data_IF_579013577217
#
_entry.id   IF_579013577217
#
_cell.length_a   1.000
_cell.length_b   1.000
_cell.length_c   1.000
_cell.angle_alpha   90.00
_cell.angle_beta   90.00
_cell.angle_gamma   90.00
#
_symmetry.space_group_name_H-M   'P 1'
#
loop_
_entity.id
_entity.type
_entity.pdbx_description
1 polymer ?
#
# COMPACT_ATOMS: atom_id res chain seq x y z
N UNK A 1 -12.74 -2.38 30.70
CA UNK A 1 -12.19 -3.43 30.35
C UNK A 1 -11.11 -3.49 29.67
N UNK A 2 -10.08 -3.57 29.66
CA UNK A 2 -8.73 -3.00 29.82
C UNK A 2 -8.22 -3.72 28.20
N UNK A 3 -8.34 -2.52 26.79
CA UNK A 3 -7.67 -2.60 25.80
C UNK A 3 -6.77 -2.06 25.71
N UNK A 4 -5.33 -2.46 26.42
CA UNK A 4 -4.11 -2.23 26.23
C UNK A 4 -3.11 -3.03 26.20
N UNK A 5 -3.12 -3.61 25.07
CA UNK A 5 -1.98 -4.45 24.50
C UNK A 5 -2.05 -5.13 23.08
N UNK A 6 -0.82 -4.36 22.35
CA UNK A 6 -0.59 -4.91 21.14
C UNK A 6 -1.56 -4.36 19.81
N UNK A 7 -1.65 -3.23 19.93
CA UNK A 7 -1.60 -2.41 17.88
C UNK A 7 -1.01 -3.49 17.49
N UNK A 8 -1.57 -3.86 16.43
CA UNK A 8 -0.56 -4.16 15.40
C UNK A 8 0.36 -3.43 14.79
N UNK A 9 1.22 -4.11 14.41
CA UNK A 9 2.38 -3.30 13.17
C UNK A 9 1.97 -2.27 12.05
N UNK A 10 1.10 -2.93 11.76
CA UNK A 10 0.52 -2.19 10.36
C UNK A 10 -0.62 -0.86 10.82
N UNK A 11 -1.18 -0.80 12.15
CA UNK A 11 -1.53 0.37 12.67
C UNK A 11 -0.94 1.62 13.38
N UNK A 12 0.38 0.77 13.59
CA UNK A 12 1.61 1.67 13.90
C UNK A 12 1.91 2.72 13.33
N UNK A 13 1.89 2.05 11.97
CA UNK A 13 2.70 2.80 10.59
C UNK A 13 1.62 3.58 10.15
N UNK A 14 -0.07 3.76 10.12
CA UNK A 14 -0.59 4.38 10.18
C UNK A 14 -0.41 5.88 11.01
N UNK A 15 -0.61 5.28 12.59
CA UNK A 15 -0.10 6.46 13.37
C UNK A 15 0.80 7.37 13.19
N UNK A 16 2.12 6.73 12.81
CA UNK A 16 3.41 7.12 12.67
C UNK A 16 3.84 7.49 11.15
N UNK A 17 2.83 7.89 10.02
CA UNK A 17 2.65 7.94 8.92
C UNK A 17 1.33 8.98 8.94
N UNK A 18 0.98 9.53 9.79
CA UNK A 18 -0.39 10.18 9.56
C UNK A 18 -0.75 11.14 8.60
N UNK A 19 0.92 11.91 8.48
CA UNK A 19 1.02 13.06 7.05
C UNK A 19 0.83 12.72 5.85
N UNK A 20 0.39 10.74 5.33
CA UNK A 20 0.71 10.77 4.25
C UNK A 20 -1.05 10.44 4.19
N UNK A 21 -1.70 11.88 3.93
CA UNK A 21 -3.16 12.05 3.63
C UNK A 21 -4.14 10.71 3.42
N UNK A 22 -3.73 10.24 2.42
CA UNK A 22 -4.57 9.36 1.92
C UNK A 22 -4.45 7.91 2.62
N UNK A 23 -3.59 7.48 3.04
CA UNK A 23 -3.89 6.35 3.59
C UNK A 23 -4.97 6.52 4.97
N UNK A 24 -4.37 7.33 5.25
CA UNK A 24 -5.25 8.04 6.68
C UNK A 24 -6.74 8.25 6.43
N UNK A 25 -7.24 9.08 5.25
CA UNK A 25 -8.39 9.24 4.70
C UNK A 25 -9.10 8.00 4.24
N UNK A 26 -8.22 6.71 3.57
CA UNK A 26 -8.44 5.78 2.91
C UNK A 26 -9.56 4.74 4.04
N UNK A 27 -8.14 4.98 5.35
CA UNK A 27 -9.06 4.17 6.35
C UNK A 27 -9.76 4.66 7.34
N UNK A 28 -9.98 6.09 7.18
CA UNK A 28 -11.29 7.19 7.48
C UNK A 28 -12.69 6.34 7.22
N UNK A 29 -12.65 6.08 5.55
CA UNK A 29 -13.82 6.31 4.94
C UNK A 29 -14.13 5.03 5.56
N UNK A 30 -13.22 3.81 5.25
CA UNK A 30 -13.61 2.42 5.63
C UNK A 30 -14.27 2.88 7.47
N UNK A 31 -13.64 3.27 7.85
CA UNK A 31 -14.61 3.40 8.96
C UNK A 31 -15.43 4.15 9.69
N UNK A 32 -15.86 4.91 8.53
CA UNK A 32 -17.04 6.06 8.32
C UNK A 32 -18.10 4.95 8.18
N UNK A 33 -17.63 3.74 7.41
CA UNK A 33 -19.09 2.54 6.74
C UNK A 33 -19.08 1.78 8.34
N UNK A 34 -17.99 1.77 9.01
CA UNK A 34 -18.27 0.91 10.04
C UNK A 34 -18.61 1.20 11.05
N UNK A 35 -19.18 2.46 11.48
CA UNK A 35 -18.53 2.74 13.15
C UNK A 35 -19.59 4.28 13.23
N UNK A 36 -20.58 4.28 12.25
CA UNK A 36 -21.93 5.49 12.17
C UNK A 36 -22.94 4.32 12.46
N UNK A 37 -23.73 5.32 12.93
CA UNK A 37 -25.07 4.76 13.04
C UNK A 37 -25.84 3.69 12.22
N UNK A 38 -25.77 3.41 11.48
CA UNK A 38 -26.34 2.70 10.37
C UNK A 38 -25.51 1.44 10.28
N UNK A 39 -24.67 0.54 10.73
CA UNK A 39 -23.74 -0.29 10.40
C UNK A 39 -24.37 -1.53 10.68
N UNK A 40 -24.05 -2.10 8.90
CA UNK A 40 -24.45 -3.27 8.51
C UNK A 40 -25.54 -3.55 7.75
N UNK A 41 -25.79 -2.72 7.17
CA UNK A 41 -26.75 -2.71 5.71
C UNK A 41 -25.94 -3.82 4.59
N UNK A 42 -26.76 -4.68 4.14
CA UNK A 42 -25.83 -5.37 2.52
C UNK A 42 -25.13 -5.35 1.97
N UNK A 43 -25.27 -4.03 1.42
CA UNK A 43 -24.66 -2.88 0.69
C UNK A 43 -23.32 -2.25 0.80
N UNK A 44 -23.06 -2.20 2.48
CA UNK A 44 -22.03 -1.26 2.69
C UNK A 44 -20.77 -3.35 3.44
N UNK A 45 -21.64 -4.06 3.71
CA UNK A 45 -20.53 -5.28 3.52
C UNK A 45 -19.97 -6.30 2.47
N UNK A 46 -20.81 -5.52 1.57
CA UNK A 46 -20.66 -6.18 -0.23
C UNK A 46 -19.43 -4.69 -0.36
N UNK A 47 -19.55 -3.86 -0.17
CA UNK A 47 -18.71 -2.64 -0.52
C UNK A 47 -17.51 -3.26 -0.19
N UNK A 48 -17.56 -3.09 1.15
CA UNK A 48 -16.33 -3.34 2.30
C UNK A 48 -15.09 -5.03 1.37
N UNK A 49 -16.05 -5.73 0.94
CA UNK A 49 -15.87 -7.28 0.76
C UNK A 49 -15.22 -7.02 -0.55
N UNK A 50 -15.47 -6.45 -1.55
CA UNK A 50 -15.01 -5.52 -2.87
C UNK A 50 -13.49 -4.67 -2.38
N UNK A 51 -14.16 -3.67 -1.65
CA UNK A 51 -12.48 -2.60 -1.70
C UNK A 51 -11.50 -3.41 -1.01
N UNK A 52 -11.80 -4.51 0.11
CA UNK A 52 -10.70 -4.99 0.32
C UNK A 52 -10.10 -6.24 -0.60
N UNK A 53 -10.74 -6.87 -1.34
CA UNK A 53 -9.82 -7.48 -2.61
C UNK A 53 -9.49 -6.80 -3.60
N UNK A 54 -9.70 -5.74 -4.11
CA UNK A 54 -8.75 -4.87 -4.73
C UNK A 54 -7.93 -3.80 -4.39
N UNK A 55 -8.01 -4.32 -2.75
CA UNK A 55 -6.38 -3.23 -2.40
C UNK A 55 -5.75 -4.42 -2.07
N UNK A 56 -6.26 -6.00 -1.97
CA UNK A 56 -5.07 -7.07 -2.00
C UNK A 56 -4.39 -7.28 -2.96
N UNK A 57 -5.22 -7.50 -4.08
CA UNK A 57 -4.64 -7.26 -5.57
C UNK A 57 -3.87 -5.76 -6.11
N UNK A 58 -4.57 -5.19 -5.84
CA UNK A 58 -3.19 -4.34 -5.75
C UNK A 58 -2.12 -4.27 -5.04
N UNK A 59 -2.15 -4.55 -3.75
CA UNK A 59 -0.58 -4.88 -3.41
C UNK A 59 0.17 -6.15 -4.19
N UNK A 60 -0.76 -7.32 -4.51
CA UNK A 60 -0.32 -7.94 -5.02
C UNK A 60 0.63 -7.21 -6.55
N UNK A 61 0.05 -6.90 -7.33
CA UNK A 61 0.62 -5.79 -8.68
C UNK A 61 1.32 -4.97 -8.23
N UNK A 62 1.46 -4.24 -6.73
CA UNK A 62 2.60 -3.27 -6.72
C UNK A 62 3.51 -3.84 -6.30
N UNK A 63 3.89 -5.01 -5.74
CA UNK A 63 4.80 -5.95 -5.18
C UNK A 63 5.78 -6.51 -6.38
N UNK A 64 5.16 -6.60 -7.32
CA UNK A 64 6.02 -6.96 -8.85
C UNK A 64 7.30 -6.20 -9.46
N UNK A 65 6.73 -4.76 -9.05
CA UNK A 65 8.03 -4.02 -8.69
C UNK A 65 9.23 -4.15 -7.47
N UNK A 66 10.61 -4.39 -8.32
CA UNK A 66 12.07 -4.35 -7.85
C UNK A 66 11.88 -3.30 -6.57
N UNK A 67 11.23 -1.88 -6.87
CA UNK A 67 11.27 -0.55 -5.92
C UNK A 67 10.01 -0.92 -4.97
N UNK A 68 9.20 -1.82 -4.60
CA UNK A 68 7.99 -1.50 -4.36
C UNK A 68 8.25 -1.06 -2.59
N UNK A 69 9.59 -1.52 -2.34
CA UNK A 69 9.71 -1.58 -0.93
C UNK A 69 10.71 -1.26 -1.09
N UNK A 70 11.12 0.11 -0.09
CA UNK A 70 13.21 0.13 0.20
C UNK A 70 13.47 -0.02 1.44
N UNK A 71 12.57 -0.54 2.66
CA UNK A 71 13.23 -0.78 3.76
C UNK A 71 12.46 -1.95 4.49
N UNK A 72 13.18 -3.29 5.44
CA UNK A 72 12.81 -4.18 5.94
C UNK A 72 11.33 -3.55 6.46
N UNK A 73 11.46 -2.18 7.59
CA UNK A 73 10.39 -1.76 7.76
C UNK A 73 9.41 -1.78 7.37
N UNK A 74 8.94 -1.05 6.05
CA UNK A 74 7.96 -1.39 5.01
C UNK A 74 7.43 -2.86 4.57
N UNK A 75 8.59 -3.79 4.15
CA UNK A 75 8.20 -4.85 3.95
C UNK A 75 7.08 -5.88 5.29
N UNK A 76 7.55 -5.26 6.62
CA UNK A 76 7.22 -5.58 8.49
C UNK A 76 5.86 -5.47 8.36
N UNK A 77 5.47 -3.90 8.06
CA UNK A 77 4.20 -3.05 7.92
C UNK A 77 3.25 -3.77 7.07
N UNK A 78 3.43 -3.72 5.41
CA UNK A 78 2.94 -4.85 4.21
C UNK A 78 2.47 -6.09 4.97
N UNK A 79 3.68 -6.81 5.52
CA UNK A 79 3.06 -8.31 5.72
C UNK A 79 2.24 -8.06 7.32
N UNK A 80 2.91 -7.43 7.88
CA UNK A 80 1.50 -7.35 9.16
C UNK A 80 0.35 -6.95 8.39
N UNK A 81 -0.05 -6.21 7.40
CA UNK A 81 -1.35 -5.47 7.32
C UNK A 81 -1.99 -7.07 6.28
N UNK A 82 -1.17 -7.86 5.46
CA UNK A 82 -1.52 -9.00 4.79
C UNK A 82 -2.02 -9.96 6.18
N UNK A 83 -1.44 -10.16 7.22
CA UNK A 83 -1.80 -11.61 7.78
C UNK A 83 -2.78 -10.75 8.49
N UNK A 84 -3.27 -9.57 9.16
CA UNK A 84 -4.46 -8.99 9.46
C UNK A 84 -5.88 -8.83 8.67
N UNK A 85 -5.37 -8.97 6.82
CA UNK A 85 -6.37 -8.96 5.76
C UNK A 85 -6.64 -10.30 5.88
N UNK A 86 -6.20 -11.43 5.82
CA UNK A 86 -6.56 -13.20 6.09
C UNK A 86 -7.17 -13.57 6.99
N UNK A 87 -6.41 -13.05 8.18
CA UNK A 87 -7.20 -13.79 9.74
C UNK A 87 -8.67 -12.72 9.55
N UNK A 88 -8.81 -11.72 8.84
CA UNK A 88 -10.23 -11.08 8.42
C UNK A 88 -10.86 -11.30 7.82
N UNK A 89 -10.53 -11.96 6.76
CA UNK A 89 -11.30 -12.39 5.62
C UNK A 89 -11.98 -13.82 6.40
N UNK A 90 -10.75 -14.68 6.98
CA UNK A 90 -11.52 -16.15 7.58
C UNK A 90 -12.31 -15.98 8.71
N UNK A 91 -12.52 -15.07 9.12
CA UNK A 91 -13.37 -14.90 10.21
C UNK A 91 -14.76 -14.51 9.71
N UNK A 92 -14.50 -13.21 8.65
CA UNK A 92 -15.53 -13.39 7.40
C UNK A 92 -16.20 -14.02 6.87
N UNK A 93 -15.64 -15.31 6.15
CA UNK A 93 -16.17 -16.54 5.87
C UNK A 93 -16.57 -16.98 6.64
N UNK A 94 -16.41 -17.25 7.96
CA UNK A 94 -17.11 -17.87 8.99
C UNK A 94 -18.25 -17.24 9.41
N UNK A 95 -18.32 -16.29 9.57
CA UNK A 95 -19.33 -15.40 9.58
C UNK A 95 -20.76 -15.62 8.25
N UNK A 96 -20.31 -15.58 7.10
CA UNK A 96 -21.10 -15.76 6.04
C UNK A 96 -21.77 -17.30 5.87
N UNK A 97 -20.97 -18.41 6.42
CA UNK A 97 -21.13 -19.54 7.32
C UNK A 97 -22.58 -19.01 7.96
N UNK A 98 -22.54 -18.41 9.05
CA UNK A 98 -23.14 -18.84 10.05
C UNK A 98 -24.73 -18.04 9.58
N UNK A 99 -24.35 -16.29 8.46
CA UNK A 99 -25.26 -16.13 8.30
C UNK A 99 -26.56 -16.88 7.44
N UNK A 100 -25.65 -17.54 6.50
CA UNK A 100 -26.93 -18.67 6.41
C UNK A 100 -27.74 -19.82 7.11
N UNK A 101 -27.72 -19.76 8.11
CA UNK A 101 -28.24 -20.90 9.33
C UNK A 101 -28.99 -19.78 9.60
N UNK A 102 -28.91 -18.11 9.70
CA UNK A 102 -29.79 -17.06 10.37
C UNK A 102 -30.94 -16.72 9.30
N UNK A 103 -30.43 -16.91 7.57
CA UNK A 103 -31.51 -16.89 6.57
C UNK A 103 -32.16 -17.87 6.57
N UNK A 104 -31.90 -19.32 6.92
CA UNK A 104 -32.48 -20.53 7.08
C UNK A 104 -33.67 -20.25 8.05
N UNK A 105 -33.50 -19.92 9.21
CA UNK A 105 -34.19 -19.86 10.67
C UNK A 105 -35.33 -18.90 9.94
N UNK A 106 -34.85 -17.94 9.42
CA UNK A 106 -36.08 -16.84 9.12
C UNK A 106 -37.35 -17.28 7.85
N UNK A 107 -36.68 -18.28 7.37
CA UNK A 107 -37.37 -18.93 6.26
C UNK A 107 -37.53 -17.95 4.77
N UNK A 108 -35.92 -17.23 4.74
CA UNK A 108 -36.03 -16.57 3.53
C UNK A 108 -35.33 -18.11 2.23
N UNK A 109 -34.55 -18.98 2.74
CA UNK A 109 -33.79 -19.90 2.21
C UNK A 109 -34.28 -21.52 2.75
N UNK A 110 -34.26 -22.60 2.42
CA UNK A 110 -34.61 -23.59 2.32
C UNK A 110 -32.89 -24.66 2.30
N UNK A 111 -32.02 -24.46 3.50
CA UNK A 111 -31.05 -25.36 3.94
C UNK A 111 -31.59 -27.47 3.40
N UNK A 112 -30.79 -28.03 2.96
CA UNK A 112 -30.80 -29.19 3.01
C UNK A 112 -30.65 -29.93 4.20
N UNK A 113 -30.77 -31.37 4.28
CA UNK A 113 -30.42 -32.14 5.47
C UNK A 113 -28.58 -32.03 4.98
N UNK A 114 -27.81 -32.08 5.73
CA UNK A 114 -26.34 -31.94 6.03
C UNK A 114 -26.27 -33.43 5.22
N UNK A 115 -26.94 -34.26 5.45
CA UNK A 115 -26.40 -35.37 4.71
C UNK A 115 -27.43 -36.05 3.26
N UNK A 116 -28.47 -34.90 2.86
CA UNK A 116 -28.60 -34.98 1.59
C UNK A 116 -28.05 -33.97 1.02
N UNK A 117 -27.17 -32.89 1.11
CA UNK A 117 -27.00 -31.55 0.41
C UNK A 117 -25.73 -32.36 -0.63
N UNK A 118 -24.80 -33.63 -0.14
CA UNK A 118 -23.80 -33.76 -1.26
C UNK A 118 -24.51 -34.80 -2.35
N UNK A 119 -25.74 -34.97 -2.02
CA UNK A 119 -26.63 -36.10 -2.66
C UNK A 119 -27.54 -36.02 -3.78
N UNK A 120 -27.62 -34.58 -3.58
CA UNK A 120 -29.14 -33.64 -4.64
C UNK A 120 -28.61 -32.29 -5.44
N UNK A 121 -28.78 -32.55 -6.72
CA UNK A 121 -28.32 -31.20 -7.66
C UNK A 121 -29.73 -30.28 -7.39
N UNK A 122 -30.16 -30.19 -6.51
CA UNK A 122 -31.65 -29.12 -6.44
C UNK A 122 -31.04 -27.49 -5.50
N UNK A 123 -31.65 -26.96 -5.38
CA UNK A 123 -31.28 -25.28 -4.91
C UNK A 123 -30.62 -25.71 -3.79
N UNK A 124 -31.24 -26.28 -2.69
CA UNK A 124 -31.14 -26.74 -1.56
C UNK A 124 -29.50 -27.57 -1.36
N UNK A 125 -29.72 -28.37 -2.34
CA UNK A 125 -27.56 -29.11 -2.02
C UNK A 125 -27.17 -28.15 -2.46
N UNK A 126 -27.24 -27.47 -3.49
CA UNK A 126 -26.27 -26.36 -3.69
C UNK A 126 -26.14 -25.32 -3.07
N UNK A 127 -26.47 -24.69 -2.24
CA UNK A 127 -26.73 -23.75 -1.08
C UNK A 127 -25.91 -24.65 0.49
N UNK A 128 -26.33 -25.93 0.93
CA UNK A 128 -25.26 -27.00 1.58
C UNK A 128 -24.04 -26.94 1.05
N UNK A 129 -23.90 -27.21 0.17
CA UNK A 129 -22.29 -27.22 -0.35
C UNK A 129 -21.98 -25.83 -0.45
N UNK A 130 -22.64 -24.96 -0.98
CA UNK A 130 -21.75 -23.61 -0.77
C UNK A 130 -21.55 -23.08 0.71
N UNK A 131 -22.07 -23.24 2.05
CA UNK A 131 -21.77 -23.39 3.11
C UNK A 131 -21.04 -23.75 3.45
N UNK A 132 -20.75 -25.02 3.51
CA UNK A 132 -19.88 -26.14 3.40
C UNK A 132 -18.36 -26.00 2.59
N UNK A 133 -18.57 -25.01 1.88
CA UNK A 133 -17.32 -24.71 1.29
C UNK A 133 -16.47 -23.27 1.76
N UNK A 134 -17.54 -22.61 2.09
CA UNK A 134 -17.45 -21.49 3.32
C UNK A 134 -17.26 -21.09 4.26
N UNK A 135 -17.62 -22.05 5.01
CA UNK A 135 -16.85 -22.93 6.15
C UNK A 135 -15.57 -23.40 6.32
N UNK A 136 -14.98 -23.98 5.24
CA UNK A 136 -13.90 -24.85 4.50
C UNK A 136 -13.15 -23.53 4.68
N UNK A 137 -13.30 -22.84 3.47
CA UNK A 137 -12.54 -21.64 3.08
C UNK A 137 -12.36 -20.64 4.44
N UNK A 138 -13.63 -20.55 5.12
CA UNK A 138 -12.87 -19.55 6.69
C UNK A 138 -12.06 -20.14 7.35
N UNK A 139 -12.38 -21.37 7.81
CA UNK A 139 -11.06 -22.00 8.64
C UNK A 139 -9.64 -21.84 7.84
N UNK A 140 -9.55 -22.58 6.84
CA UNK A 140 -8.51 -22.57 6.02
C UNK A 140 -7.46 -21.05 6.33
N UNK A 141 -8.32 -19.96 5.69
CA UNK A 141 -7.92 -18.66 5.77
C UNK A 141 -7.66 -18.16 7.21
N UNK A 142 -8.53 -18.37 8.56
CA UNK A 142 -8.11 -18.06 10.08
C UNK A 142 -6.65 -18.53 10.59
N UNK A 143 -6.24 -19.91 10.37
CA UNK A 143 -5.60 -20.84 10.49
C UNK A 143 -4.46 -20.40 9.64
N UNK A 144 -4.41 -19.99 8.38
CA UNK A 144 -3.22 -19.82 7.45
C UNK A 144 -1.75 -19.03 7.88
N UNK A 145 -2.47 -18.00 8.68
CA UNK A 145 -1.20 -16.97 9.97
C UNK A 145 -0.93 -17.51 10.71
N UNK A 146 0.18 -18.29 10.75
CA UNK A 146 0.63 -18.91 11.98
C UNK A 146 0.70 -17.96 13.45
N UNK A 147 1.09 -18.71 14.29
CA UNK A 147 0.60 -18.08 15.71
C UNK A 147 1.78 -17.76 16.24
N UNK A 148 2.94 -17.56 15.40
CA UNK A 148 3.86 -16.78 16.34
C UNK A 148 4.56 -15.52 14.86
N UNK A 149 3.84 -15.73 13.73
CA UNK A 149 4.44 -14.66 12.84
C UNK A 149 4.81 -13.39 13.40
N UNK A 150 4.13 -12.51 14.38
CA UNK A 150 3.98 -11.55 14.92
C UNK A 150 5.73 -11.15 15.36
N UNK A 151 6.53 -11.96 15.73
CA UNK A 151 7.86 -11.92 16.51
C UNK A 151 8.88 -12.06 15.13
N UNK A 152 8.94 -12.20 14.08
CA UNK A 152 9.71 -12.36 13.13
C UNK A 152 9.36 -11.20 12.53
N UNK A 153 7.88 -10.48 12.23
CA UNK A 153 7.64 -9.24 11.89
C UNK A 153 8.03 -7.57 12.53
N UNK A 154 7.94 -7.97 13.78
CA UNK A 154 8.57 -7.26 14.73
C UNK A 154 10.72 -6.98 14.51
N UNK A 155 10.98 -8.38 14.56
CA UNK A 155 12.31 -8.11 14.22
C UNK A 155 12.68 -7.85 12.98
N UNK A 156 12.04 -7.85 12.02
CA UNK A 156 11.95 -7.21 10.57
C UNK A 156 11.91 -5.67 10.75
N UNK A 157 11.10 -4.77 11.57
CA UNK A 157 10.97 -3.62 11.83
C UNK A 157 11.67 -3.09 12.37
N UNK A 158 12.31 -3.78 13.64
CA UNK A 158 13.62 -3.60 14.22
C UNK A 158 14.77 -3.90 13.33
N UNK A 159 14.72 -3.98 12.33
CA UNK A 159 15.95 -4.35 11.49
C UNK A 159 16.75 -2.92 11.03
N UNK A 160 18.43 -2.95 11.65
CA UNK A 160 19.26 -1.56 10.89
C UNK A 160 18.70 -1.32 9.78
N UNK A 161 18.89 -0.04 8.78
CA UNK A 161 18.65 0.38 7.72
C UNK A 161 20.42 0.55 7.21
N UNK A 162 20.59 -0.26 6.49
CA UNK A 162 21.85 0.12 5.85
C UNK A 162 22.40 1.52 4.83
N UNK A 163 21.24 1.71 4.64
CA UNK A 163 20.73 3.27 4.21
C UNK A 163 20.17 3.94 4.56
N UNK A 164 19.88 5.19 5.36
CA UNK A 164 18.69 5.70 5.38
C UNK A 164 18.22 6.34 4.25
N UNK A 165 17.05 6.64 3.78
CA UNK A 165 16.31 7.38 3.22
C UNK A 165 15.78 8.39 3.11
N UNK A 166 16.16 8.94 2.34
CA UNK A 166 16.06 10.44 2.69
C UNK A 166 14.89 11.19 3.28
N UNK A 167 15.01 11.78 4.12
CA UNK A 167 14.06 12.74 4.40
C UNK A 167 12.95 13.38 4.05
N UNK A 168 13.39 14.21 2.49
CA UNK A 168 12.52 15.07 1.48
C UNK A 168 13.39 15.03 0.25
N UNK A 169 12.63 15.68 -0.07
CA UNK A 169 13.34 16.11 -1.39
C UNK A 169 14.03 16.45 -1.96
N UNK A 170 14.61 17.67 -1.43
CA UNK A 170 16.78 17.81 -1.45
C UNK A 170 17.34 17.33 -0.88
N UNK A 171 17.18 16.18 0.11
CA UNK A 171 18.14 15.29 0.04
C UNK A 171 18.18 14.10 -1.09
N UNK A 172 16.87 13.87 -1.51
CA UNK A 172 16.59 12.97 -2.65
C UNK A 172 17.46 13.04 -4.12
N UNK A 173 17.40 14.44 -4.15
CA UNK A 173 17.95 15.24 -5.42
C UNK A 173 19.17 15.34 -4.88
N UNK A 174 19.73 15.53 -4.03
CA UNK A 174 21.22 15.62 -3.74
C UNK A 174 22.07 14.08 -3.87
N UNK A 175 20.99 13.29 -3.65
CA UNK A 175 21.78 11.76 -3.40
C UNK A 175 21.91 11.10 -4.62
N UNK A 176 21.05 11.56 -5.30
CA UNK A 176 20.65 10.98 -7.01
C UNK A 176 21.95 11.97 -7.93
N UNK A 177 22.13 13.19 -7.30
CA UNK A 177 23.45 13.76 -8.18
C UNK A 177 24.32 13.30 -8.49
N UNK A 178 25.00 12.95 -6.63
CA UNK A 178 25.85 12.45 -6.33
C UNK A 178 26.11 10.72 -6.84
N UNK A 179 25.21 10.14 -6.78
CA UNK A 179 25.22 8.95 -7.60
C UNK A 179 25.05 9.04 -9.09
N UNK A 180 24.78 9.55 -9.94
CA UNK A 180 24.66 10.66 -11.57
C UNK A 180 26.24 10.63 -11.66
N UNK A 181 27.37 11.77 -10.43
CA UNK A 181 28.55 12.20 -10.75
C UNK A 181 28.39 12.76 -11.26
N UNK A 182 29.67 13.15 -12.62
CA UNK A 182 30.10 13.65 -13.32
C UNK A 182 29.49 14.11 -14.36
N UNK A 183 28.10 13.22 -14.98
CA UNK A 183 27.11 13.43 -15.83
C UNK A 183 25.89 14.39 -15.09
N UNK A 184 26.02 14.74 -13.97
CA UNK A 184 24.75 15.87 -13.23
C UNK A 184 25.84 16.83 -12.42
N UNK A 185 25.07 17.95 -13.51
CA UNK A 185 25.43 19.50 -12.28
C UNK A 185 23.94 19.79 -11.68
N UNK A 186 23.96 19.81 -10.07
CA UNK A 186 22.92 20.13 -9.39
C UNK A 186 22.69 21.61 -9.37
N UNK A 187 21.74 22.37 -8.80
CA UNK A 187 21.35 23.25 -8.75
C UNK A 187 20.52 23.89 -7.25
N UNK A 188 21.19 23.97 -6.22
CA UNK A 188 20.70 24.39 -5.06
C UNK A 188 20.69 25.55 -4.68
N UNK A 189 20.55 26.21 -5.69
CA UNK A 189 20.23 28.14 -5.22
C UNK A 189 19.05 28.81 -5.14
N UNK A 190 17.67 28.09 -6.10
CA UNK A 190 16.40 28.38 -5.55
C UNK A 190 16.30 27.69 -4.21
N UNK A 191 16.34 26.59 -3.34
CA UNK A 191 16.22 26.35 -2.60
C UNK A 191 16.05 27.22 -0.98
N UNK A 192 14.44 27.44 -1.19
CA UNK A 192 13.98 28.30 -0.06
C UNK A 192 14.14 27.16 1.27
N UNK A 193 14.89 27.30 2.03
CA UNK A 193 15.25 26.73 3.19
C UNK A 193 14.11 27.65 3.89
N UNK A 194 12.60 26.99 4.18
CA UNK A 194 12.01 27.52 5.21
C UNK A 194 12.31 26.53 6.62
N UNK A 195 12.33 27.67 7.33
CA UNK A 195 12.48 27.60 9.14
C UNK A 195 11.69 26.90 9.40
N UNK A 196 11.65 26.07 10.52
CA UNK A 196 10.41 25.07 11.01
C UNK A 196 9.90 25.82 11.22
N UNK A 197 8.40 25.96 10.61
CA UNK A 197 6.81 26.31 10.37
C UNK A 197 5.99 25.05 10.87
N UNK A 198 5.30 25.23 12.21
CA UNK A 198 4.51 24.36 12.59
C UNK A 198 3.24 24.66 11.90
N UNK A 199 2.92 23.18 10.90
CA UNK A 199 1.26 22.90 10.55
C UNK A 199 1.01 23.31 9.19
N UNK A 200 1.52 23.37 7.95
CA UNK A 200 1.05 23.00 7.10
C UNK A 200 1.73 21.73 6.01
N UNK A 201 1.43 20.97 5.45
CA UNK A 201 1.97 19.75 4.82
C UNK A 201 2.22 19.74 3.49
N UNK A 202 3.09 21.23 3.07
CA UNK A 202 3.34 21.26 2.00
C UNK A 202 4.61 21.00 2.28
N UNK A 203 4.99 19.48 2.08
CA UNK A 203 6.42 18.50 1.81
C UNK A 203 7.18 19.06 0.23
N UNK A 204 6.51 20.28 -0.11
CA UNK A 204 6.69 20.44 -1.68
C UNK A 204 7.13 22.04 -1.69
N UNK A 205 7.93 22.42 -3.10
CA UNK A 205 9.10 23.54 -2.63
C UNK A 205 10.44 23.35 -2.92
N UNK A 206 10.81 22.07 -2.36
CA UNK A 206 12.47 22.31 -2.80
C UNK A 206 12.80 22.35 -4.39
N UNK A 207 13.16 23.68 -4.87
CA UNK A 207 12.92 23.81 -6.45
C UNK A 207 14.65 23.73 -6.82
N UNK A 208 14.84 22.59 -6.54
CA UNK A 208 16.11 22.28 -6.64
C UNK A 208 16.46 21.51 -7.62
N UNK A 209 16.97 21.78 -8.89
CA UNK A 209 17.44 20.97 -10.37
C UNK A 209 18.49 20.53 -10.48
N UNK A 210 18.36 19.53 -11.42
CA UNK A 210 20.15 19.37 -11.96
C UNK A 210 19.67 19.08 -13.54
N UNK A 211 20.82 19.45 -14.14
CA UNK A 211 21.27 19.34 -14.85
C UNK A 211 22.10 17.99 -15.42
N UNK A 212 21.57 17.19 -16.51
CA UNK A 212 22.15 16.10 -16.63
C UNK A 212 22.78 16.46 -18.05
N UNK A 213 23.84 16.10 -18.50
CA UNK A 213 24.65 15.94 -19.76
C UNK A 213 24.57 14.07 -19.80
N UNK A 214 24.00 13.66 -20.93
CA UNK A 214 23.99 12.28 -21.67
C UNK A 214 25.37 12.17 -22.20
N UNK A 215 25.74 10.57 -22.53
CA UNK A 215 26.63 10.51 -23.38
C UNK A 215 26.57 10.93 -24.72
N UNK A 216 25.95 11.30 -25.54
CA UNK A 216 25.92 11.43 -26.91
C UNK A 216 25.54 13.29 -26.61
N UNK A 217 25.83 13.76 -25.65
CA UNK A 217 25.52 15.56 -24.99
C UNK A 217 24.45 15.98 -25.43
N UNK A 218 23.10 15.26 -25.28
CA UNK A 218 21.64 15.84 -24.69
C UNK A 218 21.37 16.69 -23.28
N UNK A 219 20.85 17.57 -23.15
CA UNK A 219 21.12 18.01 -21.82
C UNK A 219 19.51 17.94 -21.07
N UNK A 220 19.73 17.03 -20.35
CA UNK A 220 18.01 17.24 -19.63
C UNK A 220 18.15 17.98 -18.02
N UNK A 221 16.90 18.27 -17.53
CA UNK A 221 16.30 18.97 -16.62
C UNK A 221 15.96 18.44 -16.03
N UNK A 222 16.63 17.76 -14.32
CA UNK A 222 15.89 17.13 -13.87
C UNK A 222 15.44 18.06 -12.77
N UNK A 223 13.97 17.54 -12.02
CA UNK A 223 13.28 18.33 -10.73
C UNK A 223 12.12 17.85 -10.17
N UNK A 224 11.86 18.25 -8.98
CA UNK A 224 10.38 17.94 -8.66
C UNK A 224 9.31 18.95 -9.15
N UNK A 225 8.49 18.51 -9.56
CA UNK A 225 7.04 19.44 -9.99
C UNK A 225 5.98 18.51 -10.34
N UNK A 226 4.96 19.84 -9.63
CA UNK A 226 3.51 19.11 -8.88
C UNK A 226 3.34 18.04 -8.17
N UNK A 227 4.16 17.55 -7.27
CA UNK A 227 4.10 16.17 -6.60
C UNK A 227 5.26 15.55 -7.48
N UNK A 228 5.89 15.26 -8.56
CA UNK A 228 6.34 14.23 -9.40
C UNK A 228 8.16 14.41 -9.63
N UNK A 229 8.69 13.28 -9.53
CA UNK A 229 9.74 13.56 -10.01
C UNK A 229 9.38 13.63 -11.51
N UNK A 230 10.49 14.19 -12.19
CA UNK A 230 10.44 14.53 -13.88
C UNK A 230 11.50 15.00 -14.60
N UNK A 231 11.73 14.59 -16.11
CA UNK A 231 13.04 15.02 -16.61
C UNK A 231 12.63 15.54 -17.91
N UNK A 232 13.21 16.70 -18.29
CA UNK A 232 12.22 18.03 -18.94
C UNK A 232 13.84 17.99 -20.18
N UNK A 233 13.68 17.55 -21.15
CA UNK A 233 14.98 17.74 -22.50
C UNK A 233 15.03 19.00 -23.17
N UNK A 234 16.14 19.73 -22.68
CA UNK A 234 15.95 21.26 -23.01
C UNK A 234 15.97 21.69 -24.43
N UNK A 235 16.50 20.60 -25.43
CA UNK A 235 16.14 20.93 -26.42
C UNK A 235 14.88 21.44 -27.07
N UNK A 236 14.06 20.56 -26.65
CA UNK A 236 12.64 20.65 -27.48
C UNK A 236 11.25 20.46 -26.61
N UNK A 237 12.36 20.61 -25.03
CA UNK A 237 10.78 20.66 -23.68
C UNK A 237 10.19 19.38 -23.38
N UNK A 238 10.68 18.23 -24.00
CA UNK A 238 10.06 16.74 -23.96
C UNK A 238 9.85 16.68 -22.92
N UNK A 239 8.90 16.41 -22.30
CA UNK A 239 8.67 15.66 -20.89
C UNK A 239 8.67 14.60 -19.99
N UNK A 240 9.27 13.94 -19.51
CA UNK A 240 8.85 12.39 -19.15
C UNK A 240 8.98 12.51 -17.34
N UNK A 241 7.74 11.97 -16.77
CA UNK A 241 7.41 11.60 -15.77
C UNK A 241 7.90 10.18 -15.02
N UNK A 242 8.14 10.42 -14.21
CA UNK A 242 9.04 9.36 -13.54
C UNK A 242 8.30 8.30 -12.89
N UNK A 243 8.18 7.01 -12.66
CA UNK A 243 7.61 5.83 -11.86
C UNK A 243 7.84 6.29 -10.58
N UNK A 244 8.28 7.38 -9.92
CA UNK A 244 8.69 7.67 -8.48
C UNK A 244 7.70 8.98 -7.57
N UNK A 245 6.66 8.38 -7.41
CA UNK A 245 6.30 9.81 -7.04
C UNK A 245 6.46 10.39 -5.03
N UNK A 246 7.40 9.46 -4.53
CA UNK A 246 7.51 9.77 -3.50
C UNK A 246 8.95 10.91 -3.02
N UNK A 247 8.84 12.16 -2.72
CA UNK A 247 9.48 12.65 -2.75
C UNK A 247 10.65 12.19 -1.90
N UNK A 248 10.63 11.06 -0.95
CA UNK A 248 11.88 10.27 -0.23
C UNK A 248 12.11 8.74 -0.50
N UNK A 249 11.85 8.93 -1.91
CA UNK A 249 12.21 7.83 -2.72
C UNK A 249 13.44 7.39 -2.44
N UNK A 250 14.19 5.89 -2.91
CA UNK A 250 15.62 6.00 -2.65
C UNK A 250 16.27 6.29 -3.86
N UNK A 251 17.48 6.94 -3.71
CA UNK A 251 17.82 7.57 -4.51
C UNK A 251 18.29 6.73 -5.89
N UNK A 252 18.69 5.36 -5.68
CA UNK A 252 18.84 4.52 -6.60
C UNK A 252 17.94 4.26 -7.74
N UNK A 253 16.81 4.13 -6.97
CA UNK A 253 15.41 3.86 -7.68
C UNK A 253 15.10 4.67 -8.93
N UNK A 254 15.35 6.66 -8.12
CA UNK A 254 15.25 7.53 -8.81
C UNK A 254 16.52 7.34 -10.26
N UNK A 255 17.72 7.00 -9.64
CA UNK A 255 18.82 7.08 -10.20
C UNK A 255 18.35 6.53 -11.74
N UNK A 256 18.22 4.87 -11.13
CA UNK A 256 18.01 3.68 -12.60
C UNK A 256 16.96 4.05 -13.50
N UNK A 257 15.78 4.51 -12.69
CA UNK A 257 14.69 5.53 -13.54
C UNK A 257 15.31 6.60 -14.94
N UNK A 258 16.03 7.29 -14.38
CA UNK A 258 16.92 8.51 -14.65
C UNK A 258 17.08 8.10 -15.81
N UNK A 259 18.32 7.44 -15.42
CA UNK A 259 19.03 5.97 -16.55
C UNK A 259 18.20 5.26 -17.82
N UNK A 260 17.01 4.83 -17.38
CA UNK A 260 15.96 4.55 -18.28
C UNK A 260 15.42 5.53 -19.35
N UNK A 261 15.13 6.64 -18.86
CA UNK A 261 14.54 7.60 -19.28
C UNK A 261 15.38 7.89 -20.70
N UNK A 262 16.66 8.43 -20.12
CA UNK A 262 17.39 8.87 -21.03
C UNK A 262 17.75 8.00 -21.67
N UNK A 263 17.76 6.46 -21.99
CA UNK A 263 18.11 5.70 -22.60
C UNK A 263 17.10 5.67 -23.79
N UNK A 264 15.83 5.25 -23.33
CA UNK A 264 14.73 4.88 -24.40
C UNK A 264 13.84 6.35 -24.90
N UNK A 265 14.50 7.78 -24.23
CA UNK A 265 14.01 8.79 -25.44
C UNK A 265 14.30 8.94 -26.51
N UNK A 266 13.10 9.08 -27.15
CA UNK A 266 13.94 9.25 -29.01
C UNK A 266 14.76 10.70 -29.34
#
# INVERSE_FOLDING_TARGET
MHHSAQRTLWRRFEDEHDDVQFIGDTCKEVRAITEGDGVGEPGDVIALAIAGAEAADGVLAGLDSEWALYTPQQVAYTASALCAQITAAGQALEKLDAHLDVMAERGDIAMPDPDRAAREADEAGRLGLAQTALGSAGYAASTAVAPDVEEPLRRLAAAQRLAPLPADAHETITEVGRLLGDAAKLFTADHVCRTPRPALPDREQCRCRMELTTSDGALWDFRREDGEWCLVRRADGHWIELAAADACADPRHVTALIRQAVRTAP
#
